data_IF_697381142026
#
_entry.id   IF_697381142026
#
_cell.length_a   1.000
_cell.length_b   1.000
_cell.length_c   1.000
_cell.angle_alpha   90.00
_cell.angle_beta   90.00
_cell.angle_gamma   90.00
#
_symmetry.space_group_name_H-M   'P 1'
#
loop_
_entity.id
_entity.type
_entity.pdbx_description
1 polymer ?
#
# COMPACT_ATOMS: atom_id res chain seq x y z
N UNK A 1 -109.65 -21.59 -118.57
CA UNK A 1 -110.78 -20.18 -118.71
C UNK A 1 -110.70 -19.66 -120.10
N UNK A 2 -110.46 -18.52 -120.22
CA UNK A 2 -109.92 -18.16 -121.91
C UNK A 2 -109.86 -18.95 -123.32
N UNK A 3 -108.59 -19.67 -122.85
CA UNK A 3 -108.40 -20.24 -124.00
C UNK A 3 -109.35 -21.52 -124.23
N UNK A 4 -110.27 -21.83 -123.51
CA UNK A 4 -111.29 -23.06 -123.34
C UNK A 4 -112.79 -22.66 -124.42
N UNK A 5 -113.29 -20.91 -123.96
CA UNK A 5 -114.22 -19.89 -124.67
C UNK A 5 -113.60 -19.89 -126.07
N UNK A 6 -112.38 -19.43 -126.20
CA UNK A 6 -112.30 -19.13 -127.46
C UNK A 6 -112.15 -20.81 -128.67
N UNK A 7 -112.09 -21.40 -127.92
CA UNK A 7 -112.02 -23.30 -128.88
C UNK A 7 -113.57 -23.31 -129.39
N UNK A 8 -114.67 -23.03 -128.30
CA UNK A 8 -115.92 -23.08 -128.07
C UNK A 8 -116.52 -22.04 -128.93
N UNK A 9 -116.07 -21.38 -129.11
CA UNK A 9 -116.95 -20.00 -130.50
C UNK A 9 -116.25 -20.63 -131.51
N UNK A 10 -115.40 -20.78 -131.72
CA UNK A 10 -114.19 -21.34 -133.01
C UNK A 10 -115.29 -22.84 -133.96
N UNK A 11 -115.77 -23.46 -132.81
CA UNK A 11 -116.39 -24.77 -133.40
C UNK A 11 -117.77 -24.36 -133.90
N UNK A 12 -118.52 -23.61 -132.59
CA UNK A 12 -120.08 -23.29 -132.81
C UNK A 12 -120.58 -22.53 -134.04
N UNK A 13 -118.75 -21.76 -134.33
CA UNK A 13 -118.85 -20.89 -135.35
C UNK A 13 -119.54 -21.45 -136.77
N UNK A 14 -118.90 -22.53 -137.06
CA UNK A 14 -119.36 -23.45 -138.30
C UNK A 14 -120.54 -23.62 -138.63
N UNK A 15 -121.17 -24.11 -137.46
CA UNK A 15 -122.67 -24.65 -137.72
C UNK A 15 -123.69 -23.01 -137.72
N UNK A 16 -123.19 -22.55 -136.41
CA UNK A 16 -124.04 -21.27 -136.55
C UNK A 16 -124.13 -20.32 -137.90
N UNK A 17 -123.02 -20.27 -138.74
CA UNK A 17 -123.00 -20.04 -140.19
C UNK A 17 -124.06 -20.34 -141.04
N UNK A 18 -124.13 -21.81 -140.93
CA UNK A 18 -125.13 -22.34 -141.66
C UNK A 18 -126.98 -21.94 -141.81
N UNK A 19 -126.95 -21.95 -140.19
CA UNK A 19 -127.88 -20.78 -140.05
C UNK A 19 -128.46 -19.18 -140.50
N UNK A 20 -126.82 -18.22 -140.76
CA UNK A 20 -126.55 -17.09 -140.70
C UNK A 20 -126.82 -16.47 -139.41
N UNK A 21 -125.91 -16.99 -138.59
CA UNK A 21 -125.69 -16.64 -137.15
C UNK A 21 -124.43 -16.43 -136.59
N UNK A 22 -123.46 -14.92 -136.22
CA UNK A 22 -122.83 -14.76 -135.65
C UNK A 22 -122.36 -14.74 -134.33
N UNK A 23 -121.69 -15.57 -134.02
CA UNK A 23 -121.10 -15.61 -132.24
C UNK A 23 -120.47 -14.55 -132.24
N UNK A 24 -120.48 -13.02 -131.43
CA UNK A 24 -119.76 -12.63 -131.21
C UNK A 24 -119.26 -12.50 -129.83
N UNK A 25 -119.43 -13.44 -129.22
CA UNK A 25 -118.76 -13.48 -127.68
C UNK A 25 -119.59 -14.77 -127.26
N UNK A 26 -118.41 -16.09 -126.27
CA UNK A 26 -118.61 -16.81 -125.72
C UNK A 26 -118.00 -16.73 -123.97
N UNK A 27 -118.94 -16.49 -123.44
CA UNK A 27 -118.33 -16.23 -121.81
C UNK A 27 -118.47 -17.28 -120.71
N UNK A 28 -117.81 -17.95 -120.17
CA UNK A 28 -118.27 -19.20 -119.47
C UNK A 28 -118.59 -18.37 -117.99
N UNK A 29 -119.77 -18.47 -118.19
CA UNK A 29 -120.85 -17.86 -116.45
C UNK A 29 -119.89 -18.71 -115.24
N UNK A 30 -120.38 -20.18 -115.46
CA UNK A 30 -120.23 -21.26 -114.63
C UNK A 30 -119.55 -22.51 -115.00
N UNK A 31 -119.07 -22.78 -114.29
CA UNK A 31 -118.04 -23.87 -114.65
C UNK A 31 -118.49 -24.97 -113.46
N UNK A 32 -119.63 -26.11 -113.47
CA UNK A 32 -119.76 -26.67 -112.33
C UNK A 32 -119.71 -28.44 -112.85
N UNK A 33 -118.92 -28.68 -111.82
CA UNK A 33 -118.87 -30.61 -111.42
C UNK A 33 -119.80 -30.98 -111.22
N UNK A 34 -120.57 -32.26 -111.46
CA UNK A 34 -121.01 -33.59 -110.78
C UNK A 34 -120.31 -34.03 -109.75
N UNK A 35 -119.45 -34.36 -109.91
CA UNK A 35 -118.81 -35.20 -108.75
C UNK A 35 -117.36 -34.48 -107.88
N UNK A 36 -117.61 -32.80 -107.64
CA UNK A 36 -116.79 -32.67 -106.99
C UNK A 36 -115.47 -32.64 -106.74
N UNK A 37 -115.10 -32.79 -107.80
CA UNK A 37 -113.29 -33.09 -108.39
C UNK A 37 -112.63 -31.72 -108.11
N UNK A 38 -113.54 -30.54 -108.52
CA UNK A 38 -112.82 -29.09 -108.41
C UNK A 38 -112.46 -28.67 -107.17
N UNK A 39 -113.50 -29.01 -106.05
CA UNK A 39 -113.59 -28.92 -104.68
C UNK A 39 -112.62 -29.71 -104.06
N UNK A 40 -112.04 -31.34 -104.23
CA UNK A 40 -111.11 -31.77 -104.10
C UNK A 40 -109.81 -31.26 -104.39
N UNK A 41 -109.68 -31.23 -105.15
CA UNK A 41 -107.92 -30.54 -106.10
C UNK A 41 -107.86 -29.30 -105.34
N UNK A 42 -108.95 -28.69 -105.05
CA UNK A 42 -108.55 -27.40 -104.55
C UNK A 42 -108.20 -27.46 -102.74
N UNK A 43 -108.55 -28.79 -102.10
CA UNK A 43 -108.80 -28.85 -100.85
C UNK A 43 -106.86 -29.77 -100.78
N UNK A 44 -107.01 -30.58 -101.74
CA UNK A 44 -105.44 -30.59 -101.91
C UNK A 44 -104.39 -29.88 -101.82
N UNK A 45 -104.48 -29.35 -102.66
CA UNK A 45 -103.46 -27.83 -103.38
C UNK A 45 -103.49 -26.89 -101.74
N UNK A 46 -104.60 -26.47 -101.30
CA UNK A 46 -104.47 -26.14 -99.79
C UNK A 46 -103.94 -26.55 -98.48
N UNK A 47 -103.99 -27.66 -99.01
CA UNK A 47 -103.11 -28.77 -97.60
C UNK A 47 -101.72 -28.53 -97.92
N UNK A 48 -101.38 -28.70 -99.15
CA UNK A 48 -100.33 -28.83 -100.01
C UNK A 48 -99.23 -27.51 -99.85
N UNK A 49 -100.12 -26.45 -99.82
CA UNK A 49 -99.46 -25.22 -99.33
C UNK A 49 -99.41 -24.83 -98.03
N UNK A 50 -100.45 -24.99 -96.89
CA UNK A 50 -100.39 -25.33 -95.70
C UNK A 50 -99.04 -25.90 -95.60
N UNK A 51 -99.19 -26.52 -95.94
CA UNK A 51 -97.74 -27.80 -95.50
C UNK A 51 -96.53 -27.14 -95.89
N UNK A 52 -96.61 -26.84 -96.79
CA UNK A 52 -95.67 -26.03 -97.42
C UNK A 52 -95.18 -24.77 -96.59
N UNK A 53 -96.21 -24.11 -96.35
CA UNK A 53 -95.71 -22.55 -95.22
C UNK A 53 -95.65 -23.05 -93.84
N UNK A 54 -96.04 -24.12 -92.89
CA UNK A 54 -95.04 -24.79 -91.65
C UNK A 54 -93.83 -25.15 -91.94
N UNK A 55 -93.51 -25.84 -92.90
CA UNK A 55 -92.46 -26.38 -93.06
C UNK A 55 -91.44 -25.14 -93.28
N UNK A 56 -91.93 -23.91 -94.04
CA UNK A 56 -91.10 -22.73 -94.05
C UNK A 56 -90.93 -21.96 -92.92
N UNK A 57 -91.79 -21.72 -92.04
CA UNK A 57 -91.66 -21.13 -90.79
C UNK A 57 -91.26 -21.96 -90.30
N UNK A 58 -91.18 -23.55 -89.79
CA UNK A 58 -90.57 -23.90 -89.00
C UNK A 58 -89.40 -24.26 -89.00
N UNK A 59 -88.81 -23.75 -90.84
CA UNK A 59 -87.49 -23.88 -91.19
C UNK A 59 -86.67 -22.55 -90.48
N UNK A 60 -87.80 -21.27 -90.81
CA UNK A 60 -87.34 -20.22 -90.36
C UNK A 60 -87.06 -19.51 -88.83
N UNK A 61 -88.01 -20.47 -88.04
CA UNK A 61 -87.77 -20.51 -86.65
C UNK A 61 -86.58 -21.21 -86.12
N UNK A 62 -86.02 -22.50 -86.94
CA UNK A 62 -84.81 -22.79 -86.59
C UNK A 62 -83.92 -22.17 -86.78
N UNK A 63 -84.06 -21.55 -88.51
CA UNK A 63 -82.79 -20.72 -88.90
C UNK A 63 -82.41 -19.30 -87.41
N UNK A 64 -83.45 -19.05 -87.18
CA UNK A 64 -83.05 -17.78 -86.00
C UNK A 64 -82.68 -18.34 -84.70
N UNK A 65 -83.49 -19.54 -84.44
CA UNK A 65 -82.80 -20.14 -82.95
C UNK A 65 -81.05 -20.84 -82.99
N UNK A 66 -81.00 -21.34 -84.54
CA UNK A 66 -79.53 -21.15 -84.53
C UNK A 66 -78.89 -19.85 -84.59
N UNK A 67 -79.26 -19.01 -85.39
CA UNK A 67 -78.54 -17.47 -85.52
C UNK A 67 -78.48 -17.26 -83.65
N UNK A 68 -80.05 -16.75 -83.22
CA UNK A 68 -79.64 -16.57 -81.70
C UNK A 68 -78.75 -17.50 -80.91
N UNK A 69 -78.95 -19.14 -80.96
CA UNK A 69 -77.56 -19.47 -79.96
C UNK A 69 -76.41 -19.63 -80.19
N UNK A 70 -76.00 -19.48 -81.77
CA UNK A 70 -74.64 -18.74 -82.12
C UNK A 70 -74.07 -17.98 -81.23
N UNK A 71 -74.82 -16.25 -82.15
CA UNK A 71 -74.73 -15.17 -81.59
C UNK A 71 -74.34 -15.12 -79.39
N UNK A 72 -75.28 -15.80 -78.96
CA UNK A 72 -75.13 -16.10 -77.48
C UNK A 72 -73.71 -16.98 -77.39
N UNK A 73 -73.67 -17.63 -77.96
CA UNK A 73 -72.48 -18.55 -77.71
C UNK A 73 -70.62 -17.63 -78.03
N UNK A 74 -71.14 -16.75 -79.10
CA UNK A 74 -70.08 -15.99 -79.58
C UNK A 74 -69.92 -15.11 -78.50
N UNK A 75 -70.72 -14.70 -77.75
CA UNK A 75 -70.88 -13.07 -76.96
C UNK A 75 -70.60 -14.14 -75.66
N UNK A 76 -70.76 -15.33 -75.00
CA UNK A 76 -70.18 -15.92 -73.59
C UNK A 76 -69.02 -16.13 -73.95
N UNK A 77 -68.07 -16.58 -74.99
CA UNK A 77 -67.03 -17.18 -75.52
C UNK A 77 -66.29 -15.67 -75.18
N UNK A 78 -66.76 -14.54 -76.19
CA UNK A 78 -65.92 -13.51 -75.59
C UNK A 78 -65.95 -12.91 -74.11
N UNK A 79 -66.69 -13.02 -73.64
CA UNK A 79 -67.11 -12.56 -72.23
C UNK A 79 -65.96 -13.46 -71.01
N UNK A 80 -66.22 -14.64 -71.54
CA UNK A 80 -65.43 -15.45 -70.24
C UNK A 80 -63.67 -15.12 -70.83
N UNK A 81 -63.59 -15.39 -72.12
CA UNK A 81 -62.35 -14.80 -72.08
C UNK A 81 -61.50 -13.07 -71.84
N UNK A 82 -62.67 -12.16 -71.83
CA UNK A 82 -62.26 -11.33 -71.27
C UNK A 82 -62.02 -11.20 -69.30
N UNK A 83 -62.79 -11.85 -69.07
CA UNK A 83 -63.37 -12.02 -67.73
C UNK A 83 -61.75 -13.15 -66.93
N UNK A 84 -61.44 -14.21 -67.71
CA UNK A 84 -60.52 -14.77 -67.81
C UNK A 84 -58.89 -14.10 -67.94
N UNK A 85 -59.19 -13.26 -68.89
CA UNK A 85 -58.08 -11.80 -69.01
C UNK A 85 -57.70 -11.03 -67.97
N UNK A 86 -58.85 -10.62 -67.53
CA UNK A 86 -59.17 -9.69 -66.30
C UNK A 86 -58.38 -10.42 -64.92
N UNK A 87 -59.35 -12.03 -64.43
CA UNK A 87 -58.73 -12.31 -63.76
C UNK A 87 -57.10 -12.84 -63.33
N UNK A 88 -55.94 -13.27 -64.76
CA UNK A 88 -54.88 -13.70 -64.91
C UNK A 88 -54.38 -12.85 -64.71
N UNK A 89 -54.56 -11.51 -64.95
CA UNK A 89 -53.77 -9.84 -65.06
C UNK A 89 -54.31 -9.53 -63.30
N UNK A 90 -55.20 -10.01 -62.73
CA UNK A 90 -55.34 -9.57 -61.14
C UNK A 90 -54.59 -10.18 -60.32
N UNK A 91 -54.84 -11.44 -60.54
CA UNK A 91 -53.43 -11.91 -59.97
C UNK A 91 -51.59 -12.00 -60.28
N UNK A 92 -51.23 -11.47 -61.53
CA UNK A 92 -50.10 -11.12 -61.87
C UNK A 92 -50.44 -10.08 -60.87
N UNK A 93 -51.03 -8.87 -60.97
CA UNK A 93 -50.79 -8.17 -60.29
C UNK A 93 -50.33 -8.50 -58.73
N UNK A 94 -51.41 -9.31 -58.15
CA UNK A 94 -51.34 -9.55 -56.74
C UNK A 94 -50.17 -9.73 -56.39
N UNK A 95 -49.86 -11.10 -57.27
CA UNK A 95 -48.25 -11.97 -57.13
C UNK A 95 -47.11 -10.37 -57.30
N UNK A 96 -47.28 -9.89 -58.08
CA UNK A 96 -46.24 -8.29 -58.01
C UNK A 96 -46.10 -7.53 -57.13
N UNK A 97 -47.26 -7.45 -56.19
CA UNK A 97 -47.97 -6.47 -54.95
C UNK A 97 -47.49 -7.06 -54.06
N UNK A 98 -47.25 -8.79 -53.51
CA UNK A 98 -46.60 -9.33 -53.29
C UNK A 98 -44.95 -9.84 -53.13
N UNK A 99 -44.68 -9.38 -54.09
CA UNK A 99 -43.57 -9.51 -54.60
C UNK A 99 -42.60 -8.27 -53.84
N UNK A 100 -43.43 -7.12 -54.43
CA UNK A 100 -43.39 -5.81 -54.03
C UNK A 100 -42.65 -5.78 -52.76
N UNK A 101 -43.74 -5.94 -51.90
CA UNK A 101 -43.89 -5.81 -50.68
C UNK A 101 -43.04 -6.61 -49.83
N UNK A 102 -42.16 -8.23 -50.02
CA UNK A 102 -41.24 -8.63 -49.79
C UNK A 102 -40.45 -8.09 -49.79
N UNK A 103 -39.70 -7.12 -50.67
CA UNK A 103 -38.59 -6.39 -51.05
C UNK A 103 -38.58 -5.03 -50.43
N UNK A 104 -39.88 -4.69 -49.94
CA UNK A 104 -40.07 -3.31 -49.12
C UNK A 104 -39.77 -3.79 -47.73
N UNK A 105 -40.54 -4.93 -47.13
CA UNK A 105 -40.76 -5.20 -45.97
C UNK A 105 -38.95 -5.77 -45.68
N UNK A 106 -38.43 -6.23 -46.48
CA UNK A 106 -37.15 -6.61 -46.28
C UNK A 106 -35.78 -5.57 -46.57
N UNK A 107 -36.30 -4.45 -46.82
CA UNK A 107 -35.18 -3.28 -47.19
C UNK A 107 -35.75 -2.66 -46.01
N UNK A 108 -36.67 -2.31 -45.45
CA UNK A 108 -37.29 -1.98 -44.37
C UNK A 108 -36.29 -2.67 -43.03
N UNK A 109 -36.57 -3.86 -43.01
CA UNK A 109 -35.77 -4.54 -41.99
C UNK A 109 -34.33 -4.36 -41.87
N UNK A 110 -33.90 -4.48 -43.14
CA UNK A 110 -32.27 -4.08 -43.07
C UNK A 110 -31.89 -2.56 -42.71
N UNK A 111 -33.24 -1.91 -43.36
CA UNK A 111 -33.04 -0.31 -42.95
C UNK A 111 -32.78 -0.25 -41.02
N UNK A 112 -33.88 -0.52 -40.65
CA UNK A 112 -34.15 -0.79 -38.97
C UNK A 112 -32.91 -0.72 -38.17
N UNK A 113 -32.29 -2.73 -38.50
CA UNK A 113 -31.35 -3.23 -38.26
C UNK A 113 -30.10 -2.63 -38.33
N UNK A 114 -30.18 -1.51 -39.51
CA UNK A 114 -28.63 -1.05 -39.73
C UNK A 114 -28.59 0.14 -38.87
N UNK A 115 -29.90 0.97 -38.65
CA UNK A 115 -30.41 1.93 -37.32
C UNK A 115 -30.00 1.32 -36.44
N UNK A 116 -30.55 0.49 -35.92
CA UNK A 116 -29.79 -0.39 -34.52
C UNK A 116 -28.60 -0.45 -33.99
N UNK A 117 -28.20 -1.15 -35.16
CA UNK A 117 -26.47 -1.64 -35.07
C UNK A 117 -25.89 -0.28 -35.37
N UNK A 118 -26.32 1.26 -35.90
CA UNK A 118 -25.38 2.32 -35.75
C UNK A 118 -25.85 2.95 -34.31
N UNK A 119 -27.10 2.95 -33.86
CA UNK A 119 -27.67 3.62 -32.69
C UNK A 119 -26.35 2.01 -31.81
N UNK A 120 -26.54 1.50 -31.26
CA UNK A 120 -26.06 0.36 -30.29
C UNK A 120 -23.90 0.46 -30.27
N UNK A 121 -23.83 0.99 -32.14
CA UNK A 121 -22.11 0.90 -31.69
C UNK A 121 -21.67 2.94 -31.66
N UNK A 122 -22.68 4.01 -31.63
CA UNK A 122 -22.69 4.91 -31.16
C UNK A 122 -22.88 5.29 -29.90
N UNK A 123 -23.49 4.57 -29.15
CA UNK A 123 -23.83 4.24 -27.32
C UNK A 123 -22.59 3.83 -27.26
N UNK A 124 -22.03 2.59 -27.95
CA UNK A 124 -20.79 1.47 -27.63
C UNK A 124 -19.48 3.61 -27.25
N UNK A 125 -19.91 3.82 -28.49
CA UNK A 125 -18.67 4.94 -28.44
C UNK A 125 -18.81 6.38 -26.95
N UNK A 126 -19.91 6.08 -27.05
CA UNK A 126 -20.57 7.31 -25.50
C UNK A 126 -19.69 6.76 -24.77
N UNK A 127 -19.99 5.38 -24.59
CA UNK A 127 -19.89 4.61 -23.15
C UNK A 127 -18.15 4.75 -22.95
N UNK A 128 -17.34 4.52 -24.09
CA UNK A 128 -15.80 4.12 -24.22
C UNK A 128 -15.44 5.62 -23.79
N UNK A 129 -16.14 7.02 -24.48
CA UNK A 129 -15.71 7.92 -24.23
C UNK A 129 -15.92 8.35 -22.78
N UNK A 130 -16.79 8.59 -22.12
CA UNK A 130 -17.16 8.46 -21.12
C UNK A 130 -16.12 7.90 -20.12
N UNK A 131 -16.25 6.74 -20.32
CA UNK A 131 -15.15 5.40 -18.95
C UNK A 131 -13.83 6.18 -19.21
N UNK A 132 -13.51 6.55 -20.77
CA UNK A 132 -11.94 7.40 -20.87
C UNK A 132 -12.17 8.56 -20.09
N UNK A 133 -13.04 9.61 -19.93
CA UNK A 133 -13.17 10.87 -19.49
C UNK A 133 -13.30 10.75 -18.08
N UNK A 134 -14.13 9.64 -17.63
CA UNK A 134 -14.00 9.87 -16.01
C UNK A 134 -12.77 8.87 -15.48
N UNK A 135 -12.29 8.01 -15.99
CA UNK A 135 -10.76 7.40 -16.16
C UNK A 135 -9.92 8.86 -15.67
N UNK A 136 -9.87 9.87 -16.98
CA UNK A 136 -9.01 10.99 -16.89
C UNK A 136 -9.54 11.92 -16.23
N UNK A 137 -10.30 11.85 -15.44
CA UNK A 137 -11.03 12.44 -13.87
C UNK A 137 -10.71 12.13 -12.67
N UNK A 138 -10.74 10.51 -12.83
CA UNK A 138 -9.77 9.84 -11.77
C UNK A 138 -7.78 9.82 -11.31
N UNK A 139 -7.16 9.79 -12.98
CA UNK A 139 -6.27 9.77 -12.60
C UNK A 139 -5.68 11.58 -12.31
N UNK A 140 -6.92 12.81 -12.87
CA UNK A 140 -6.42 13.98 -12.14
C UNK A 140 -6.40 14.43 -11.09
N UNK A 141 -7.40 13.65 -10.30
CA UNK A 141 -7.85 13.29 -8.90
C UNK A 141 -6.61 12.74 -8.14
N UNK A 142 -6.46 11.57 -8.43
CA UNK A 142 -4.87 11.05 -7.94
C UNK A 142 -3.38 11.76 -8.09
N UNK A 143 -3.78 12.67 -9.14
CA UNK A 143 -2.45 13.48 -9.06
C UNK A 143 -2.28 14.52 -8.15
N UNK A 144 -3.53 14.77 -8.11
CA UNK A 144 -4.06 16.33 -7.77
C UNK A 144 -3.50 15.91 -5.93
N UNK A 145 -4.26 14.59 -5.51
CA UNK A 145 -4.05 13.89 -4.20
C UNK A 145 -2.65 13.69 -4.11
N UNK A 146 -1.88 12.85 -5.11
CA UNK A 146 -0.51 13.03 -4.68
C UNK A 146 0.40 14.15 -4.75
N UNK A 147 0.31 15.34 -5.54
CA UNK A 147 0.32 16.49 -4.96
C UNK A 147 0.33 17.25 -3.52
N UNK A 148 -1.33 17.18 -3.29
CA UNK A 148 -1.56 17.18 -1.98
C UNK A 148 -0.94 16.83 -1.00
N UNK A 149 -0.45 15.73 -1.16
CA UNK A 149 -0.16 14.75 -0.11
C UNK A 149 1.95 15.09 -0.03
N UNK A 150 2.65 15.66 -1.02
CA UNK A 150 3.64 16.19 -1.45
C UNK A 150 3.81 17.16 -1.03
N UNK A 151 2.60 17.94 -0.96
CA UNK A 151 2.77 19.74 -0.20
C UNK A 151 2.47 19.48 1.01
N UNK A 152 1.76 18.55 1.74
CA UNK A 152 1.92 18.37 3.15
C UNK A 152 3.32 17.73 3.68
N UNK A 153 3.72 16.54 3.08
CA UNK A 153 4.53 16.06 3.44
C UNK A 153 6.02 17.16 3.50
N UNK A 154 5.81 17.80 2.66
CA UNK A 154 7.11 19.00 2.45
C UNK A 154 6.85 20.46 3.60
N UNK A 155 5.47 20.08 3.86
CA UNK A 155 5.14 21.47 5.11
C UNK A 155 5.63 21.06 6.09
N UNK A 156 5.05 19.39 6.65
CA UNK A 156 5.15 18.88 7.86
C UNK A 156 6.93 18.97 7.87
N UNK A 157 7.83 17.85 6.69
CA UNK A 157 8.99 18.04 7.48
C UNK A 157 9.80 19.80 7.44
N UNK A 158 9.02 20.83 6.47
CA UNK A 158 9.86 21.92 6.83
C UNK A 158 9.15 22.44 8.52
N UNK A 159 8.14 22.14 9.11
CA UNK A 159 7.66 22.23 10.41
C UNK A 159 8.64 21.35 11.15
N UNK A 160 8.57 20.23 10.92
CA UNK A 160 9.49 19.30 11.83
C UNK A 160 11.08 19.73 12.03
N UNK A 161 11.44 19.87 11.02
CA UNK A 161 12.93 20.61 10.73
C UNK A 161 12.96 21.91 11.39
N UNK A 162 12.13 23.09 11.10
CA UNK A 162 12.19 23.65 12.10
C UNK A 162 11.88 23.74 13.43
N UNK A 163 11.13 23.29 14.03
CA UNK A 163 11.14 22.82 15.48
C UNK A 163 12.24 21.82 15.88
N UNK A 164 12.99 21.29 14.96
CA UNK A 164 13.73 20.13 15.58
C UNK A 164 15.02 21.14 15.34
N UNK A 165 15.78 22.44 14.78
CA UNK A 165 16.45 23.17 14.28
C UNK A 165 16.27 24.29 15.94
N UNK A 166 15.24 24.53 16.19
CA UNK A 166 14.44 25.46 17.05
C UNK A 166 14.86 24.43 18.96
N UNK A 167 14.60 23.49 18.81
CA UNK A 167 14.74 22.63 20.10
C UNK A 167 16.72 22.40 19.49
N UNK A 168 17.01 22.41 18.73
CA UNK A 168 18.62 21.86 18.74
C UNK A 168 19.21 23.26 19.11
N UNK A 169 18.52 24.60 18.85
CA UNK A 169 18.85 26.23 19.16
C UNK A 169 18.77 26.29 20.44
N UNK A 170 17.30 25.93 21.39
CA UNK A 170 17.25 25.75 22.69
C UNK A 170 18.49 25.22 23.53
N UNK A 171 18.64 24.00 23.27
CA UNK A 171 19.12 23.27 24.11
C UNK A 171 20.70 23.46 23.30
N UNK A 172 20.93 23.86 22.93
CA UNK A 172 22.80 24.59 23.00
C UNK A 172 22.70 25.86 23.76
N UNK A 173 21.85 26.91 23.26
CA UNK A 173 21.68 28.16 24.57
C UNK A 173 21.68 27.55 25.90
N UNK A 174 20.77 26.56 26.66
CA UNK A 174 20.24 26.01 27.72
C UNK A 174 22.06 25.39 28.10
N UNK A 175 22.78 24.74 27.17
CA UNK A 175 23.94 24.00 27.33
C UNK A 175 25.19 25.64 27.98
N UNK A 176 24.96 26.26 26.81
CA UNK A 176 25.81 27.20 26.73
C UNK A 176 25.84 28.03 28.07
N UNK A 177 24.89 28.97 28.31
CA UNK A 177 24.50 28.77 29.50
C UNK A 177 24.57 28.27 30.85
N UNK A 178 24.63 27.07 31.26
CA UNK A 178 25.05 26.22 31.90
C UNK A 178 26.64 25.94 31.94
N UNK A 179 27.17 26.00 30.42
CA UNK A 179 28.51 26.06 30.45
C UNK A 179 29.36 27.51 31.53
N UNK A 180 28.06 28.92 30.98
CA UNK A 180 28.63 29.89 31.27
C UNK A 180 28.54 29.81 32.70
N UNK A 181 27.45 29.66 33.31
CA UNK A 181 26.91 29.46 34.77
C UNK A 181 28.10 28.65 35.89
N UNK A 182 28.92 27.68 35.34
CA UNK A 182 29.35 26.84 35.69
C UNK A 182 30.78 27.60 35.46
N UNK A 183 31.30 28.18 34.70
CA UNK A 183 32.56 29.09 34.70
C UNK A 183 32.13 30.37 35.38
N UNK A 184 31.30 30.95 35.39
CA UNK A 184 30.83 32.24 36.87
C UNK A 184 31.15 31.60 38.02
N UNK A 185 30.64 30.47 38.30
CA UNK A 185 30.56 29.59 39.97
C UNK A 185 32.02 29.13 40.05
N UNK A 186 33.12 28.61 38.89
CA UNK A 186 34.26 27.65 39.19
C UNK A 186 35.16 29.58 39.50
N UNK A 187 34.82 30.87 38.90
CA UNK A 187 35.87 32.30 38.93
C UNK A 187 35.31 32.76 40.61
N UNK A 188 34.21 32.47 40.43
CA UNK A 188 33.62 32.93 41.85
C UNK A 188 34.26 31.91 43.35
N UNK A 189 34.46 30.54 42.79
CA UNK A 189 35.01 29.69 43.79
C UNK A 189 36.14 29.72 43.97
N UNK A 190 37.55 30.36 42.62
CA UNK A 190 38.27 30.60 42.81
C UNK A 190 38.41 32.00 43.65
N UNK A 191 38.02 32.95 43.21
CA UNK A 191 38.03 34.47 44.29
C UNK A 191 37.57 34.38 45.40
N UNK A 192 36.78 33.28 45.80
CA UNK A 192 36.26 33.30 47.44
C UNK A 192 37.78 32.28 48.25
N UNK A 193 38.17 31.16 47.58
CA UNK A 193 39.53 30.59 47.76
C UNK A 193 41.19 31.76 47.84
N UNK A 194 41.00 32.21 46.80
CA UNK A 194 41.99 33.34 46.97
C UNK A 194 41.85 34.04 48.03
N UNK A 195 40.77 34.81 48.54
CA UNK A 195 40.23 35.68 49.35
C UNK A 195 40.48 35.08 51.11
N UNK A 196 39.86 33.67 50.88
CA UNK A 196 40.70 32.96 51.97
C UNK A 196 41.84 33.06 52.25
N UNK A 197 42.43 32.65 51.53
CA UNK A 197 44.07 32.44 50.81
C UNK A 197 44.81 33.72 51.78
N UNK A 198 44.60 34.86 51.12
CA UNK A 198 45.10 36.01 51.49
C UNK A 198 44.64 36.75 52.90
N UNK A 199 43.34 36.28 53.04
CA UNK A 199 42.91 36.88 54.65
C UNK A 199 43.54 35.81 56.03
N UNK A 200 44.04 34.58 55.35
CA UNK A 200 44.36 33.53 56.06
C UNK A 200 46.29 33.62 56.40
N UNK A 201 46.55 34.18 55.27
CA UNK A 201 47.96 34.67 55.67
C UNK A 201 48.07 35.65 55.97
N UNK A 202 47.25 36.96 55.68
CA UNK A 202 46.94 38.37 56.95
C UNK A 202 47.14 38.13 57.99
N UNK A 203 46.52 36.62 58.65
CA UNK A 203 45.98 36.44 59.54
C UNK A 203 46.89 35.82 60.32
N UNK A 204 47.70 34.83 59.53
CA UNK A 204 49.06 34.49 60.00
C UNK A 204 50.51 35.05 60.13
N UNK A 205 50.34 36.55 59.48
CA UNK A 205 50.99 37.41 59.64
C UNK A 205 50.85 38.48 60.68
N UNK A 206 49.50 38.71 61.11
CA UNK A 206 49.20 39.06 62.09
C UNK A 206 49.34 38.58 63.76
N UNK A 207 49.46 36.83 63.41
CA UNK A 207 49.59 36.69 64.44
C UNK A 207 51.17 35.41 64.74
N UNK A 208 51.76 36.08 63.58
CA UNK A 208 53.32 36.30 63.69
C UNK A 208 54.01 37.53 64.44
N UNK A 209 53.29 38.42 63.93
CA UNK A 209 53.70 40.10 64.55
C UNK A 209 53.04 40.00 66.40
N UNK A 210 52.05 39.15 66.77
CA UNK A 210 51.36 39.35 67.65
C UNK A 210 52.35 38.58 68.85
N UNK A 211 52.77 37.54 67.83
CA UNK A 211 53.85 36.10 68.62
C UNK A 211 55.49 37.22 68.70
N UNK A 212 55.75 37.89 67.94
CA UNK A 212 56.97 39.03 67.75
C UNK A 212 56.85 40.00 68.87
N UNK A 213 55.72 40.54 68.96
CA UNK A 213 55.41 41.10 70.01
C UNK A 213 55.88 40.90 71.84
N UNK A 214 55.11 39.31 71.54
CA UNK A 214 55.10 38.16 73.39
C UNK A 214 56.44 38.77 73.58
N UNK A 215 57.05 37.88 72.45
CA UNK A 215 58.56 37.21 72.89
C UNK A 215 59.32 38.84 73.11
N UNK A 216 59.28 39.93 72.68
CA UNK A 216 59.80 40.88 73.02
C UNK A 216 59.56 41.21 74.19
N UNK A 217 58.51 41.32 74.62
CA UNK A 217 58.00 41.43 75.93
C UNK A 217 58.44 40.98 76.91
N UNK A 218 58.39 39.26 76.76
CA UNK A 218 59.32 38.52 77.23
C UNK A 218 60.53 38.52 77.85
N UNK A 219 61.60 39.21 77.09
CA UNK A 219 62.81 39.64 76.56
C UNK A 219 62.90 40.61 77.64
N UNK A 220 62.00 41.90 77.28
CA UNK A 220 61.96 42.47 78.29
C UNK A 220 61.76 42.38 79.51
N UNK A 221 61.37 42.10 80.15
CA UNK A 221 60.67 40.98 81.83
C UNK A 221 62.10 40.71 81.94
N UNK A 222 62.45 39.62 81.23
CA UNK A 222 63.98 38.99 81.47
C UNK A 222 64.92 39.71 81.50
N UNK A 223 65.24 40.80 80.80
CA UNK A 223 66.63 41.70 81.23
C UNK A 223 66.41 42.81 82.79
N UNK A 224 64.71 42.79 82.93
CA UNK A 224 63.97 43.56 84.44
C UNK A 224 64.50 42.89 85.60
N UNK A 225 63.80 41.16 85.37
CA UNK A 225 64.86 40.49 86.55
C UNK A 225 65.96 40.32 86.28
N UNK A 226 66.55 40.22 85.83
CA UNK A 226 68.49 39.66 85.88
C UNK A 226 68.71 41.53 86.47
N UNK A 227 68.61 42.58 86.40
CA UNK A 227 69.07 43.58 86.87
C UNK A 227 68.85 43.93 88.20
N UNK A 228 67.35 43.04 88.56
CA UNK A 228 66.66 42.99 90.00
C UNK A 228 67.75 41.78 90.48
N UNK A 229 68.04 40.67 89.93
CA UNK A 229 68.67 39.67 90.96
C UNK A 229 70.07 40.29 90.95
N UNK A 230 70.53 41.05 89.90
CA UNK A 230 71.91 41.31 90.27
C UNK A 230 72.01 42.55 91.48
N UNK A 231 71.15 43.11 91.56
CA UNK A 231 70.98 44.22 92.66
C UNK A 231 70.88 43.51 94.00
N UNK A 232 69.86 42.72 93.98
CA UNK A 232 69.65 41.61 95.64
C UNK A 232 71.42 40.93 95.69
N UNK A 233 71.97 40.59 94.51
CA UNK A 233 73.16 40.00 94.99
C UNK A 233 74.10 41.03 95.47
N UNK A 234 74.46 42.32 95.23
CA UNK A 234 75.26 43.34 95.10
C UNK A 234 74.56 43.52 97.05
N UNK A 235 72.90 43.98 97.65
CA UNK A 235 72.42 43.74 98.45
C UNK A 235 72.82 42.62 99.71
N UNK A 236 72.68 41.60 99.18
CA UNK A 236 72.82 40.57 99.95
C UNK A 236 74.59 40.24 100.61
N UNK A 237 75.16 40.74 99.52
CA UNK A 237 76.65 40.42 100.12
C UNK A 237 77.36 41.50 100.67
N UNK A 238 76.82 42.50 100.83
CA UNK A 238 77.15 43.71 101.74
C UNK A 238 76.20 43.31 103.17
N UNK A 239 75.47 42.94 103.01
CA UNK A 239 74.52 42.49 104.46
C UNK A 239 75.29 41.29 105.04
N UNK A 240 76.00 40.02 104.25
CA UNK A 240 76.74 38.81 104.60
C UNK A 240 77.98 39.52 105.11
N UNK A 241 78.79 40.49 104.79
CA UNK A 241 80.04 40.84 105.15
C UNK A 241 79.88 41.56 106.77
N UNK A 242 78.97 42.18 106.66
CA UNK A 242 78.24 43.05 107.96
C UNK A 242 77.84 42.05 108.92
N UNK A 243 77.11 41.12 108.71
CA UNK A 243 76.93 40.00 109.06
C UNK A 243 78.07 38.79 109.50
N UNK A 244 79.09 38.96 109.00
CA UNK A 244 80.42 38.33 109.51
C UNK A 244 81.50 38.98 110.26
N UNK A 245 80.96 40.52 110.53
CA UNK A 245 81.40 41.15 111.72
C UNK A 245 80.69 41.08 112.93
N UNK A 246 79.52 41.30 112.84
CA UNK A 246 78.72 40.77 113.85
C UNK A 246 78.47 39.47 114.62
N UNK A 247 78.93 38.48 114.07
CA UNK A 247 79.28 36.91 114.04
C UNK A 247 80.59 36.74 115.07
N UNK A 248 81.56 37.32 114.52
CA UNK A 248 82.93 37.84 115.27
C UNK A 248 82.51 37.60 116.79
N UNK A 249 81.12 38.10 117.42
CA UNK A 249 81.77 38.19 119.11
C UNK A 249 80.44 37.21 119.50
N UNK A 250 79.49 36.77 119.00
CA UNK A 250 78.83 35.28 120.06
C UNK A 250 78.92 34.74 119.86
N UNK A 251 80.17 33.43 119.91
CA UNK A 251 80.63 32.21 120.14
C UNK A 251 79.07 31.23 121.20
N UNK A 252 79.30 30.02 120.88
CA UNK A 252 78.56 29.04 122.16
C UNK A 252 77.56 28.28 122.32
N UNK A 253 76.39 29.35 122.02
CA UNK A 253 75.01 29.23 122.17
C UNK A 253 74.11 28.94 120.84
N UNK A 254 74.91 29.19 119.49
CA UNK A 254 73.33 28.61 118.64
C UNK A 254 73.33 27.51 117.57
N UNK A 255 74.54 26.74 118.07
CA UNK A 255 74.74 25.58 117.66
C UNK A 255 73.87 24.06 117.77
N UNK A 256 73.39 24.26 119.45
CA UNK A 256 72.33 23.42 120.16
C UNK A 256 71.00 23.50 120.15
N UNK A 257 70.56 24.82 119.51
CA UNK A 257 68.95 24.44 119.10
C UNK A 257 68.60 24.26 117.55
N UNK A 258 69.90 24.32 116.58
CA UNK A 258 69.54 23.96 115.26
C UNK A 258 69.66 22.30 115.15
N UNK A 259 70.24 21.52 115.94
CA UNK A 259 70.19 20.11 116.06
C UNK A 259 68.88 19.83 116.71
N UNK A 260 67.98 20.00 117.24
CA UNK A 260 66.92 19.59 118.34
C UNK A 260 65.72 19.72 117.05
N UNK A 261 65.91 20.81 116.04
CA UNK A 261 65.03 21.29 115.29
C UNK A 261 65.00 19.79 113.84
N UNK A 262 66.25 19.36 113.93
CA UNK A 262 65.97 18.54 112.21
C UNK A 262 66.35 16.73 113.08
N UNK A 263 66.29 16.27 113.98
CA UNK A 263 65.77 14.68 114.34
C UNK A 263 64.53 14.26 113.65
N UNK A 264 63.12 15.11 113.58
CA UNK A 264 62.37 15.02 112.89
C UNK A 264 62.20 14.45 111.25
N UNK A 265 63.13 15.00 110.45
CA UNK A 265 63.40 15.30 109.44
C UNK A 265 64.09 13.44 108.92
N UNK A 266 65.20 13.55 110.02
CA UNK A 266 66.00 12.21 109.20
C UNK A 266 64.90 10.81 109.45
N UNK A 267 64.14 10.55 110.49
CA UNK A 267 63.20 9.98 110.59
C UNK A 267 61.91 9.87 109.42
N UNK A 268 61.92 10.56 108.62
CA UNK A 268 61.06 10.67 107.29
C UNK A 268 61.18 10.03 106.04
N UNK A 269 62.57 10.77 106.03
CA UNK A 269 63.96 10.16 104.77
C UNK A 269 64.13 8.77 105.18
N UNK A 270 64.36 8.15 105.97
CA UNK A 270 64.43 6.62 105.93
C UNK A 270 63.22 6.00 105.78
N UNK A 271 62.57 6.08 105.87
CA UNK A 271 60.98 5.32 105.59
C UNK A 271 60.61 5.61 103.85
N UNK A 272 61.18 6.33 103.37
CA UNK A 272 60.43 6.67 101.92
C UNK A 272 61.29 4.91 100.90
N UNK A 273 61.81 4.20 101.35
CA UNK A 273 62.47 3.81 100.38
C UNK A 273 61.91 2.04 100.59
N UNK A 274 60.78 1.78 101.66
CA UNK A 274 60.20 1.11 102.37
C UNK A 274 58.80 1.17 101.71
N UNK A 275 58.16 2.01 100.68
CA UNK A 275 56.96 2.18 100.52
C UNK A 275 56.79 2.11 99.10
N UNK A 276 57.66 0.89 98.55
CA UNK A 276 58.02 0.82 96.78
C UNK A 276 57.29 -0.61 96.86
N UNK A 277 57.18 -1.34 97.80
CA UNK A 277 56.63 -2.76 97.58
C UNK A 277 55.56 -3.03 98.12
N UNK A 278 54.17 -3.73 97.85
CA UNK A 278 53.18 -4.27 98.00
C UNK A 278 52.22 -5.00 97.14
N UNK A 279 52.89 -5.71 96.03
CA UNK A 279 52.49 -6.91 94.95
C UNK A 279 53.52 -7.59 94.16
N UNK A 280 54.33 -8.60 95.26
CA UNK A 280 55.21 -9.54 94.31
C UNK A 280 54.27 -10.87 94.46
N UNK A 281 54.11 -10.93 93.08
CA UNK A 281 53.64 -12.80 93.16
C UNK A 281 54.51 -13.46 91.90
N UNK A 282 55.56 -13.69 92.51
CA UNK A 282 56.12 -15.04 91.33
C UNK A 282 56.23 -16.25 92.72
N UNK A 283 55.15 -17.10 92.05
CA UNK A 283 55.22 -18.47 91.97
C UNK A 283 55.40 -18.94 90.81
N UNK A 284 57.30 -19.50 90.67
CA UNK A 284 57.22 -20.57 89.66
C UNK A 284 56.94 -22.12 90.21
N UNK A 285 56.39 -22.57 88.85
CA UNK A 285 55.81 -24.11 88.94
C UNK A 285 56.14 -24.68 87.73
N UNK A 286 57.12 -24.89 87.13
CA UNK A 286 57.60 -25.76 85.87
C UNK A 286 56.84 -26.34 85.45
N UNK A 287 56.89 -25.83 84.07
CA UNK A 287 55.93 -26.12 83.06
C UNK A 287 56.25 -26.35 81.40
N UNK A 288 58.04 -26.47 81.10
CA UNK A 288 58.37 -26.53 79.86
C UNK A 288 57.68 -25.15 79.04
N UNK A 289 59.56 -25.46 77.63
CA UNK A 289 59.64 -24.76 76.69
C UNK A 289 58.55 -23.43 76.31
N UNK A 290 59.55 -22.24 75.95
CA UNK A 290 59.31 -20.87 75.74
C UNK A 290 59.12 -20.52 74.32
N UNK A 291 58.89 -19.23 74.30
CA UNK A 291 59.33 -18.41 72.82
C UNK A 291 59.35 -16.78 73.43
N UNK A 292 60.59 -16.32 73.51
CA UNK A 292 60.44 -14.72 73.82
C UNK A 292 60.50 -13.87 72.57
N UNK A 293 59.97 -12.73 72.86
CA UNK A 293 60.17 -11.64 72.10
C UNK A 293 61.03 -11.71 71.21
N UNK A 294 61.27 -11.46 69.91
CA UNK A 294 61.80 -10.51 69.28
C UNK A 294 61.70 -10.34 67.58
N UNK A 295 61.55 -9.05 67.17
CA UNK A 295 62.16 -8.72 65.38
C UNK A 295 60.33 -8.97 64.87
N UNK A 296 59.68 -7.44 65.25
CA UNK A 296 58.95 -7.03 64.12
C UNK A 296 59.94 -6.24 63.46
N UNK A 297 60.35 -6.31 62.38
CA UNK A 297 61.06 -6.18 60.84
C UNK A 297 60.89 -6.33 59.32
N UNK A 298 59.92 -7.63 58.98
CA UNK A 298 60.65 -8.15 57.60
C UNK A 298 58.71 -8.19 57.12
N UNK A 299 57.92 -7.97 56.95
CA UNK A 299 56.41 -8.29 56.92
C UNK A 299 55.73 -7.19 55.79
N UNK A 300 56.46 -6.03 55.52
CA UNK A 300 56.19 -5.19 54.75
C UNK A 300 56.32 -5.63 53.23
N UNK A 301 56.96 -6.62 52.57
CA UNK A 301 57.01 -6.55 50.98
C UNK A 301 56.12 -8.08 50.51
N UNK A 302 55.36 -8.73 51.52
CA UNK A 302 54.58 -9.75 51.31
C UNK A 302 53.61 -9.11 51.41
N UNK A 303 53.29 -7.84 51.75
CA UNK A 303 51.44 -7.32 51.59
C UNK A 303 51.51 -6.19 50.85
N UNK A 304 52.52 -5.67 50.10
CA UNK A 304 52.40 -5.26 48.70
C UNK A 304 52.07 -6.18 47.31
N UNK A 305 53.14 -7.27 47.64
CA UNK A 305 52.53 -8.00 46.53
C UNK A 305 51.35 -9.19 46.61
N UNK A 306 50.78 -9.13 47.58
CA UNK A 306 49.34 -9.97 47.49
C UNK A 306 48.24 -8.42 47.25
N UNK A 307 48.54 -7.75 47.71
CA UNK A 307 47.64 -6.60 46.91
C UNK A 307 47.72 -6.25 45.38
N UNK A 308 48.69 -6.25 44.55
CA UNK A 308 49.06 -6.13 43.33
C UNK A 308 48.55 -7.37 42.85
N UNK A 309 48.49 -9.10 43.16
CA UNK A 309 47.85 -9.73 42.50
C UNK A 309 46.61 -9.75 42.51
N UNK A 310 46.01 -9.16 43.67
CA UNK A 310 44.64 -9.24 44.24
C UNK A 310 43.65 -8.13 43.26
N UNK A 311 44.35 -6.93 42.45
CA UNK A 311 44.17 -6.06 41.50
C UNK A 311 44.23 -6.34 40.27
N UNK A 312 45.06 -7.36 39.69
CA UNK A 312 45.09 -8.44 38.60
C UNK A 312 43.80 -9.00 38.62
N UNK A 313 43.29 -10.14 39.74
CA UNK A 313 42.54 -11.02 39.65
C UNK A 313 40.87 -10.23 39.44
N UNK A 314 40.66 -9.38 40.38
CA UNK A 314 39.59 -8.64 40.58
C UNK A 314 39.46 -7.76 39.45
N UNK A 315 40.43 -7.13 38.15
CA UNK A 315 40.05 -6.73 37.11
C UNK A 315 40.61 -6.74 35.73
N UNK A 316 41.03 -8.04 35.41
CA UNK A 316 41.59 -8.62 34.78
C UNK A 316 42.58 -7.79 33.52
N UNK A 317 42.93 -6.13 34.26
CA UNK A 317 44.25 -5.46 33.22
C UNK A 317 45.83 -5.61 34.06
N UNK A 318 46.79 -6.28 33.49
CA UNK A 318 47.85 -6.13 33.57
C UNK A 318 48.90 -5.33 33.64
N UNK A 319 49.35 -4.53 34.38
CA UNK A 319 49.54 -3.11 34.52
C UNK A 319 50.95 -3.24 33.31
N UNK A 320 51.99 -4.48 33.91
CA UNK A 320 53.04 -5.06 33.21
C UNK A 320 53.25 -5.29 31.86
N UNK A 321 51.63 -5.08 31.15
CA UNK A 321 51.78 -5.24 29.40
C UNK A 321 51.71 -4.18 29.19
N UNK A 322 50.77 -2.99 29.91
CA UNK A 322 50.50 -2.19 29.46
C UNK A 322 52.10 -0.98 29.23
N UNK A 323 52.92 -0.97 30.30
CA UNK A 323 54.11 -0.78 30.76
C UNK A 323 55.06 -0.84 29.12
N UNK A 324 54.99 -2.02 28.64
CA UNK A 324 55.78 -2.32 27.26
C UNK A 324 55.52 -2.08 26.02
N UNK A 325 53.82 -1.46 26.61
CA UNK A 325 53.41 -1.13 24.78
C UNK A 325 53.39 0.06 24.06
N UNK A 326 54.50 0.93 24.76
CA UNK A 326 54.11 2.25 24.33
C UNK A 326 55.75 2.94 24.52
N UNK A 327 56.76 2.43 23.44
CA UNK A 327 58.14 3.16 22.87
C UNK A 327 58.29 2.18 21.68
N UNK A 328 57.81 3.26 20.47
CA UNK A 328 58.95 3.34 19.20
C UNK A 328 58.81 1.75 18.39
N UNK A 329 58.88 1.57 17.07
CA UNK A 329 57.61 1.82 15.80
C UNK A 329 57.55 1.13 14.73
N UNK A 330 56.37 0.75 14.19
CA UNK A 330 56.40 0.17 13.08
C UNK A 330 57.51 0.35 11.47
N UNK A 331 58.20 -1.45 11.29
CA UNK A 331 57.39 -1.10 10.48
C UNK A 331 57.53 -2.89 9.30
N UNK A 332 56.32 -3.72 9.35
CA UNK A 332 55.88 -5.12 8.36
C UNK A 332 57.00 -6.18 7.86
N UNK A 333 56.01 -7.18 7.54
CA UNK A 333 56.51 -7.83 6.64
C UNK A 333 57.90 -9.20 7.10
N UNK A 334 57.67 -10.46 7.24
CA UNK A 334 57.92 -11.49 6.64
C UNK A 334 57.17 -12.60 6.89
N UNK A 335 56.40 -13.55 5.98
CA UNK A 335 56.72 -14.64 6.20
C UNK A 335 57.80 -15.19 5.56
N UNK A 336 58.11 -16.57 5.88
CA UNK A 336 58.95 -17.89 5.44
C UNK A 336 59.15 -18.81 6.21
N UNK A 337 58.51 -19.51 6.46
CA UNK A 337 58.14 -20.85 5.69
C UNK A 337 59.47 -22.17 5.36
N UNK A 338 58.94 -23.42 5.76
CA UNK A 338 59.33 -24.78 5.30
C UNK A 338 61.00 -25.31 5.60
N UNK A 339 61.20 -26.40 5.85
CA UNK A 339 60.68 -27.85 5.48
C UNK A 339 61.38 -29.33 5.99
N UNK A 340 60.46 -29.93 6.03
CA UNK A 340 61.15 -31.35 6.44
C UNK A 340 59.60 -32.78 6.95
N UNK A 341 59.13 -32.83 5.77
CA UNK A 341 59.08 -34.34 5.29
C UNK A 341 58.89 -35.15 6.66
N UNK A 342 58.16 -36.22 6.31
CA UNK A 342 57.07 -36.57 5.45
C UNK A 342 56.34 -37.05 6.08
N UNK A 343 54.87 -37.56 5.84
CA UNK A 343 54.16 -38.09 4.32
C UNK A 343 53.23 -36.92 4.01
N UNK A 344 52.92 -36.43 2.81
CA UNK A 344 52.96 -37.04 1.37
C UNK A 344 51.93 -37.95 1.10
N UNK A 345 51.14 -38.32 -0.01
CA UNK A 345 50.34 -37.12 -0.84
C UNK A 345 49.32 -37.23 -1.27
N UNK A 346 48.51 -36.11 -1.98
CA UNK A 346 47.35 -36.33 -2.57
C UNK A 346 47.74 -36.83 -3.91
N UNK A 347 47.25 -37.75 -4.42
CA UNK A 347 47.15 -38.38 -5.55
C UNK A 347 45.57 -37.93 -6.46
N UNK A 348 45.47 -37.13 -7.38
CA UNK A 348 44.30 -36.68 -8.25
C UNK A 348 44.36 -37.73 -8.97
N UNK A 349 42.88 -38.46 -9.09
CA UNK A 349 42.62 -39.26 -10.28
C UNK A 349 40.74 -39.28 -10.11
N UNK A 350 40.18 -38.59 -10.96
CA UNK A 350 40.62 -37.47 -12.15
C UNK A 350 39.10 -36.81 -12.93
N UNK A 351 38.86 -36.52 -14.11
CA UNK A 351 38.47 -35.51 -14.69
C UNK A 351 36.94 -36.57 -15.16
N UNK A 352 35.74 -36.00 -15.99
CA UNK A 352 35.44 -34.57 -16.52
C UNK A 352 34.02 -34.74 -16.98
N UNK A 353 33.16 -33.58 -16.83
CA UNK A 353 32.25 -33.37 -17.83
C UNK A 353 31.52 -33.98 -18.86
N UNK A 354 30.23 -33.58 -18.78
CA UNK A 354 29.24 -33.57 -19.54
C UNK A 354 28.29 -34.05 -20.38
N UNK A 355 27.21 -33.58 -20.84
CA UNK A 355 25.88 -33.97 -21.81
C UNK A 355 24.98 -35.09 -21.55
N UNK A 356 23.49 -34.77 -21.06
CA UNK A 356 22.02 -34.80 -22.16
C UNK A 356 22.24 -35.75 -22.84
N UNK A 357 20.92 -36.37 -21.78
CA UNK A 357 20.03 -36.93 -22.73
C UNK A 357 18.45 -36.87 -21.76
N UNK A 358 17.51 -36.74 -22.44
CA UNK A 358 16.18 -37.53 -22.55
C UNK A 358 15.60 -38.77 -22.07
N UNK A 359 14.65 -38.97 -21.26
CA UNK A 359 13.79 -40.08 -21.30
C UNK A 359 12.40 -39.34 -20.15
N UNK A 360 11.46 -38.08 -20.65
CA UNK A 360 10.68 -38.65 -21.68
C UNK A 360 9.81 -40.25 -21.57
N UNK A 361 8.81 -40.38 -21.34
CA UNK A 361 7.79 -41.61 -21.40
C UNK A 361 8.18 -42.37 -20.63
N UNK A 362 6.89 -43.39 -20.32
CA UNK A 362 5.25 -43.39 -20.83
C UNK A 362 4.44 -44.20 -19.73
N UNK A 363 3.14 -44.30 -19.93
CA UNK A 363 1.67 -44.62 -19.69
C UNK A 363 1.45 -44.82 -17.74
N UNK A 364 0.19 -44.16 -17.88
CA UNK A 364 -1.39 -44.83 -18.58
C UNK A 364 -2.14 -43.57 -18.88
N UNK A 365 -2.03 -43.08 -19.85
CA UNK A 365 -3.62 -43.11 -20.16
C UNK A 365 -4.21 -43.74 -21.43
N UNK A 366 -5.06 -44.84 -21.39
CA UNK A 366 -6.04 -45.20 -22.13
C UNK A 366 -7.74 -46.20 -21.44
N UNK A 367 -8.71 -45.85 -22.26
CA UNK A 367 -9.40 -47.02 -21.95
C UNK A 367 -10.69 -46.80 -21.12
N UNK A 368 -12.02 -45.44 -21.48
CA UNK A 368 -13.03 -46.31 -21.57
C UNK A 368 -13.95 -45.89 -22.83
N UNK A 369 -13.80 -46.95 -23.82
CA UNK A 369 -14.81 -46.62 -25.38
C UNK A 369 -15.98 -46.69 -25.08
N UNK A 370 -17.17 -45.91 -25.78
CA UNK A 370 -17.82 -46.35 -26.50
C UNK A 370 -19.35 -45.81 -25.53
N UNK A 371 -20.64 -46.21 -26.30
CA UNK A 371 -21.52 -46.38 -26.50
C UNK A 371 -23.01 -45.52 -25.79
N UNK A 372 -23.97 -44.44 -26.69
CA UNK A 372 -24.65 -44.91 -27.87
C UNK A 372 -25.00 -43.82 -28.50
N UNK A 373 -25.08 -44.22 -29.62
CA UNK A 373 -26.17 -43.10 -30.80
C UNK A 373 -27.42 -43.90 -30.59
N UNK A 374 -28.49 -42.47 -31.11
CA UNK A 374 -30.04 -42.75 -32.02
C UNK A 374 -30.48 -41.39 -31.07
#
# INVERSE_FOLDING_TARGET
RKSFGDQVQEKAQVDMNRLGIEIISCNIQHVVDQNDLIIALGQDNMATIQKNASIAKANADRDVAIAQAQAAKESNDAKVIADTEIAVKQNELAIKKSELKTVEDTKKAEADAAYEIQKEAQRKTIEITKTEADIAKQEKEVDLKKREAEVKEQALDAEIRKKAEADKFARQQEADAQLYQRQRNAEADKFEKQKEAEARKAQAEADLFAKQQEAAGIQAVGEAEARAIEAKGKAEAEALEKKAEAMKKYGQAAMVEMIVKALPEMAKAIAEPLSTIDKVTIIDGSGGAGNGVDTMGSYVPQVLAKTIESVKEATGIDITEIMKANTYDAKVNKNINISGIDPVINQTTIKTEDNVKTVEGVASENIVESDDLY
#
